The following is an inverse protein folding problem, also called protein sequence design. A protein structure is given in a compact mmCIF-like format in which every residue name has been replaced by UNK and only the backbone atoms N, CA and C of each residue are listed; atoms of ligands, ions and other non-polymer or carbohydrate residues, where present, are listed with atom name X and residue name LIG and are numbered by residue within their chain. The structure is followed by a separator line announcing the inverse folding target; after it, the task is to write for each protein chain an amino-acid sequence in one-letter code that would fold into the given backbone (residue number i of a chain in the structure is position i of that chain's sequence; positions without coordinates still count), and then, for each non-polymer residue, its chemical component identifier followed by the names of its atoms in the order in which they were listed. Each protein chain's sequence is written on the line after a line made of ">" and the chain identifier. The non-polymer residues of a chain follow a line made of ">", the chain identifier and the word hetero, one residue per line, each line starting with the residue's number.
data_IF_187213061196
#
_entry.id   IF_187213061196
#
_cell.length_a   1.000
_cell.length_b   1.000
_cell.length_c   1.000
_cell.angle_alpha   90.00
_cell.angle_beta   90.00
_cell.angle_gamma   90.00
#
_symmetry.space_group_name_H-M   'P 1'
#
loop_
_entity.id
_entity.type
_entity.pdbx_description
1 polymer ?
#
# COMPACT_ATOMS: atom_id res chain seq x y z
N UNK A 1 4.18 -17.49 -41.15
CA UNK A 1 3.49 -16.79 -41.81
C UNK A 1 4.39 -14.83 -41.34
N UNK A 2 5.10 -13.98 -42.33
CA UNK A 2 6.18 -12.98 -41.93
C UNK A 2 4.59 -11.64 -41.35
N UNK A 3 4.51 -10.89 -40.53
CA UNK A 3 3.37 -9.97 -40.55
C UNK A 3 4.72 -8.66 -39.84
N UNK A 4 4.62 -8.16 -41.25
CA UNK A 4 5.66 -6.68 -40.93
C UNK A 4 4.40 -5.81 -40.32
N UNK A 5 5.23 -4.82 -39.40
CA UNK A 5 4.50 -3.68 -38.46
C UNK A 5 5.84 -2.61 -38.80
N UNK A 6 5.03 -1.38 -39.38
CA UNK A 6 5.48 -0.21 -40.10
C UNK A 6 5.72 0.82 -38.72
N UNK A 7 6.35 1.35 -38.80
CA UNK A 7 7.21 2.59 -38.14
C UNK A 7 6.23 3.97 -38.73
N UNK A 8 5.69 4.68 -37.95
CA UNK A 8 5.62 5.77 -37.55
C UNK A 8 5.59 6.76 -36.62
N UNK A 9 6.61 7.70 -37.63
CA UNK A 9 6.92 8.96 -36.83
C UNK A 9 6.29 9.91 -37.31
N UNK A 10 5.61 10.71 -36.16
CA UNK A 10 5.06 11.75 -36.15
C UNK A 10 5.82 13.05 -35.18
N UNK A 11 6.66 13.71 -36.17
CA UNK A 11 6.99 14.90 -35.80
C UNK A 11 6.06 16.43 -36.19
N UNK A 12 5.85 16.80 -34.83
CA UNK A 12 4.96 17.85 -34.87
C UNK A 12 5.94 19.10 -34.00
N UNK A 13 6.47 19.94 -34.56
CA UNK A 13 6.79 21.19 -34.15
C UNK A 13 5.81 22.25 -34.45
N UNK A 14 5.57 22.48 -32.78
CA UNK A 14 4.51 24.16 -33.33
C UNK A 14 5.36 25.01 -32.35
N UNK A 15 6.35 26.06 -33.28
CA UNK A 15 6.67 27.63 -31.86
C UNK A 15 5.65 28.20 -32.54
N UNK A 16 4.80 29.22 -31.26
CA UNK A 16 4.47 30.19 -31.75
C UNK A 16 5.14 31.24 -30.89
N UNK A 17 5.71 32.55 -32.08
CA UNK A 17 5.95 33.45 -31.78
C UNK A 17 4.86 34.37 -31.28
N UNK A 18 4.73 34.77 -30.23
CA UNK A 18 3.76 36.77 -30.26
C UNK A 18 4.86 37.46 -29.54
N UNK A 19 5.51 38.13 -30.75
CA UNK A 19 5.69 39.29 -30.06
C UNK A 19 5.02 40.50 -30.17
N UNK A 20 4.73 41.09 -28.48
CA UNK A 20 4.08 42.61 -28.60
C UNK A 20 5.00 43.44 -27.59
N UNK A 21 4.61 44.49 -29.28
CA UNK A 21 5.52 45.67 -28.70
C UNK A 21 4.69 46.90 -28.54
N UNK A 22 5.10 47.54 -27.09
CA UNK A 22 4.97 48.73 -27.60
C UNK A 22 3.75 49.26 -26.09
N UNK A 23 4.08 50.19 -25.35
CA UNK A 23 4.12 51.53 -25.33
C UNK A 23 4.83 52.26 -24.40
N UNK A 24 5.89 53.14 -24.12
CA UNK A 24 6.62 53.72 -23.47
C UNK A 24 5.56 55.17 -22.70
N UNK A 25 5.48 54.61 -21.67
CA UNK A 25 5.45 55.93 -20.60
C UNK A 25 6.09 55.64 -19.32
N UNK A 26 6.56 57.03 -19.21
CA UNK A 26 7.74 56.88 -18.19
C UNK A 26 7.21 56.96 -16.61
N UNK A 27 7.68 55.91 -15.34
CA UNK A 27 7.54 56.52 -14.16
C UNK A 27 8.77 55.63 -13.64
N UNK A 28 9.87 55.92 -12.92
CA UNK A 28 10.60 55.03 -12.38
C UNK A 28 10.45 54.42 -10.80
N UNK A 29 9.22 53.50 -11.19
CA UNK A 29 9.05 52.83 -9.53
C UNK A 29 9.42 51.58 -9.65
N UNK A 30 10.92 51.42 -8.86
CA UNK A 30 11.26 49.70 -9.22
C UNK A 30 10.49 48.87 -8.77
N UNK A 31 10.06 47.94 -9.47
CA UNK A 31 9.11 47.03 -8.70
C UNK A 31 9.70 46.24 -7.75
N UNK A 32 9.23 45.89 -6.37
CA UNK A 32 9.91 45.53 -5.48
C UNK A 32 9.80 44.11 -5.74
N UNK A 33 10.44 43.28 -5.76
CA UNK A 33 10.52 41.80 -6.02
C UNK A 33 9.49 41.04 -4.83
N UNK A 34 8.03 40.62 -5.55
CA UNK A 34 7.00 39.98 -4.79
C UNK A 34 7.96 38.65 -4.35
N UNK A 35 7.86 38.25 -2.82
CA UNK A 35 8.83 37.81 -2.44
C UNK A 35 7.90 36.29 -2.79
N UNK A 36 9.05 35.41 -3.20
CA UNK A 36 8.47 33.98 -3.22
C UNK A 36 7.57 33.55 -3.09
N UNK A 37 6.66 32.78 -2.83
CA UNK A 37 5.94 32.00 -2.24
C UNK A 37 7.55 30.74 -1.91
N UNK A 38 7.69 30.51 0.06
CA UNK A 38 8.31 29.59 0.63
C UNK A 38 7.62 28.47 0.29
N UNK A 39 8.05 27.54 -0.76
CA UNK A 39 7.50 26.25 -0.15
C UNK A 39 8.05 26.08 1.16
N UNK A 40 6.89 25.47 1.92
CA UNK A 40 6.82 24.81 2.96
C UNK A 40 6.81 23.37 2.43
N UNK A 41 8.59 22.58 2.85
CA UNK A 41 8.60 21.73 2.72
C UNK A 41 8.03 21.05 3.92
N UNK A 42 6.90 20.18 3.79
CA UNK A 42 6.12 19.13 5.21
C UNK A 42 6.88 18.95 5.96
N UNK A 43 6.94 19.04 7.27
CA UNK A 43 8.25 18.62 8.36
C UNK A 43 7.45 17.80 9.19
N UNK A 44 7.51 16.70 8.44
CA UNK A 44 6.95 14.87 8.53
C UNK A 44 7.02 13.93 7.90
N UNK A 45 6.48 12.79 8.56
CA UNK A 45 6.85 11.74 7.39
C UNK A 45 5.78 11.64 6.51
N UNK A 46 5.69 11.28 5.81
CA UNK A 46 4.20 10.98 4.49
C UNK A 46 3.46 10.62 5.26
N UNK A 47 1.92 10.99 4.61
CA UNK A 47 0.50 10.21 5.36
C UNK A 47 0.58 8.76 4.80
N UNK A 48 0.01 7.95 5.49
CA UNK A 48 -0.04 7.02 5.31
C UNK A 48 -1.15 6.87 3.89
N UNK A 49 -0.59 5.66 2.79
CA UNK A 49 -1.75 5.74 1.69
C UNK A 49 -2.47 5.26 1.90
N UNK A 50 -3.59 5.43 1.07
CA UNK A 50 -5.06 4.95 1.40
C UNK A 50 -5.40 3.13 0.58
N UNK A 51 -5.90 2.92 1.61
CA UNK A 51 -5.92 1.81 1.09
C UNK A 51 -6.76 1.21 -0.16
N UNK A 52 -6.31 0.24 -0.89
CA UNK A 52 -7.21 -0.34 -2.17
C UNK A 52 -8.56 -0.76 -1.91
N UNK A 53 -9.58 -0.67 -3.47
CA UNK A 53 -10.66 -1.27 -3.45
C UNK A 53 -11.44 -1.29 -1.89
N UNK A 54 -11.69 0.22 -1.08
CA UNK A 54 -12.77 0.02 0.31
C UNK A 54 -11.49 -0.56 1.37
N UNK A 55 -10.83 -1.17 1.26
CA UNK A 55 -10.25 -1.73 2.30
C UNK A 55 -8.40 -1.55 2.89
N UNK A 56 -8.47 -1.02 4.28
CA UNK A 56 -7.38 0.12 4.40
C UNK A 56 -6.42 -0.69 5.48
N UNK A 57 -5.16 -0.98 5.68
CA UNK A 57 -4.44 -1.71 6.78
C UNK A 57 -3.78 -0.70 7.12
N UNK A 58 -4.60 0.14 8.63
CA UNK A 58 -3.84 1.57 9.40
C UNK A 58 -2.79 1.08 10.13
N UNK A 59 -1.51 1.47 9.99
CA UNK A 59 -0.32 0.97 11.00
C UNK A 59 -0.25 2.33 11.56
N UNK A 60 -0.86 1.73 13.20
CA UNK A 60 -0.66 2.91 14.09
C UNK A 60 0.29 3.62 14.49
N UNK A 61 1.63 2.95 14.18
CA UNK A 61 2.91 3.54 14.47
C UNK A 61 3.54 3.50 13.02
N UNK A 62 2.63 4.58 12.39
CA UNK A 62 3.19 4.83 11.10
C UNK A 62 4.58 5.68 10.87
N UNK A 63 4.48 6.64 11.56
CA UNK A 63 5.77 7.44 11.35
C UNK A 63 7.01 7.14 11.32
N UNK A 64 7.45 5.64 12.52
CA UNK A 64 8.48 4.86 12.75
C UNK A 64 8.61 4.14 11.13
N UNK A 65 7.82 3.54 10.50
CA UNK A 65 8.08 3.06 9.10
C UNK A 65 7.32 3.48 7.87
N UNK A 66 6.98 4.67 7.66
CA UNK A 66 6.68 5.85 6.51
C UNK A 66 7.45 5.25 5.26
N UNK A 67 8.99 5.33 5.33
CA UNK A 67 9.98 5.13 4.48
C UNK A 67 10.67 3.50 4.36
N UNK A 68 10.08 2.91 4.80
CA UNK A 68 10.19 0.96 5.38
C UNK A 68 9.72 0.53 4.06
N UNK A 69 9.95 0.10 2.85
CA UNK A 69 9.97 -0.60 1.85
C UNK A 69 9.49 -1.43 1.91
N UNK A 70 10.22 -2.67 3.16
CA UNK A 70 9.42 -3.72 3.54
C UNK A 70 7.76 -3.84 4.27
N UNK A 71 7.53 -2.81 4.36
CA UNK A 71 6.65 -2.31 5.43
C UNK A 71 5.59 -1.48 4.61
N UNK A 72 5.78 -1.07 3.51
CA UNK A 72 5.20 -0.36 2.29
C UNK A 72 4.56 -1.61 1.28
N UNK A 73 6.19 -2.33 0.65
CA UNK A 73 5.12 -3.62 0.33
C UNK A 73 4.13 -4.60 1.45
N UNK A 74 4.48 -4.76 2.57
CA UNK A 74 3.76 -5.34 3.37
C UNK A 74 2.14 -4.83 3.60
N UNK A 75 2.26 -3.93 3.50
CA UNK A 75 0.67 -2.94 3.79
C UNK A 75 0.03 -3.42 2.43
N UNK A 76 0.66 -2.96 0.87
CA UNK A 76 0.22 -3.14 0.09
C UNK A 76 -0.40 -4.38 -0.78
N UNK A 77 0.05 -5.25 -0.08
CA UNK A 77 0.20 -6.48 -0.09
C UNK A 77 -1.24 -7.17 0.85
N UNK A 78 -0.93 -6.93 1.78
CA UNK A 78 -2.04 -7.05 2.53
C UNK A 78 -3.36 -6.28 2.52
N UNK A 79 -3.58 -5.26 2.01
CA UNK A 79 -4.83 -4.54 1.43
C UNK A 79 -5.40 -5.61 -0.30
N UNK A 80 -4.54 -5.51 -0.64
CA UNK A 80 -5.02 -6.27 -2.38
C UNK A 80 -5.06 -7.79 -2.14
N UNK A 81 -4.47 -8.82 -0.58
CA UNK A 81 -5.02 -9.83 -0.68
C UNK A 81 -6.85 -9.61 0.13
N UNK A 82 -6.89 -8.39 1.18
CA UNK A 82 -8.10 -8.52 1.53
C UNK A 82 -9.20 -7.84 0.85
N UNK A 83 -8.46 -7.03 -0.37
CA UNK A 83 -9.68 -6.75 -1.16
C UNK A 83 -9.79 -7.87 -1.97
N UNK A 84 -8.66 -9.02 -2.55
CA UNK A 84 -9.32 -10.10 -3.25
C UNK A 84 -9.91 -10.94 -2.65
N UNK A 85 -10.42 -10.77 -1.46
CA UNK A 85 -11.27 -12.05 -0.73
C UNK A 85 -13.06 -11.12 -0.61
N UNK A 86 -13.34 -9.72 -0.60
CA UNK A 86 -13.82 -9.08 -1.14
C UNK A 86 -14.77 -9.13 -2.53
N UNK A 87 -13.73 -9.55 -3.94
CA UNK A 87 -14.20 -9.39 -5.10
C UNK A 87 -14.04 -10.63 -5.40
N UNK A 88 -14.12 -11.75 -4.47
CA UNK A 88 -13.88 -13.52 -4.68
C UNK A 88 -12.56 -13.91 -5.76
N UNK A 89 -12.21 -12.84 -6.17
CA UNK A 89 -10.90 -12.83 -7.29
C UNK A 89 -9.49 -12.64 -6.66
N UNK A 90 -8.58 -13.42 -7.18
CA UNK A 90 -7.22 -12.70 -7.14
C UNK A 90 -6.94 -11.38 -7.58
N UNK A 91 -6.77 -10.75 -6.71
CA UNK A 91 -6.64 -8.98 -7.62
C UNK A 91 -4.80 -9.24 -8.06
N UNK A 92 -4.87 -8.68 -9.30
CA UNK A 92 -3.49 -8.57 -10.11
C UNK A 92 -2.14 -7.84 -9.52
N UNK A 93 -2.53 -7.05 -8.77
CA UNK A 93 -1.80 -6.64 -7.32
C UNK A 93 -1.24 -7.55 -6.49
N UNK A 94 -1.90 -8.14 -5.85
CA UNK A 94 -1.74 -9.38 -4.90
C UNK A 94 -0.73 -10.40 -5.64
N UNK A 95 -0.51 -10.42 -7.06
CA UNK A 95 -0.06 -11.65 -7.53
C UNK A 95 1.52 -11.09 -8.00
N UNK A 96 1.34 -9.86 -7.96
CA UNK A 96 2.49 -9.04 -8.40
C UNK A 96 3.86 -9.03 -6.74
N UNK A 97 3.00 -8.36 -6.20
CA UNK A 97 3.65 -8.49 -4.90
C UNK A 97 4.18 -9.69 -3.88
N UNK A 98 3.76 -11.01 -4.20
CA UNK A 98 4.14 -12.15 -3.65
C UNK A 98 4.20 -13.16 -4.49
N UNK A 99 5.13 -14.19 -3.64
CA UNK A 99 5.73 -15.22 -4.39
C UNK A 99 4.14 -16.25 -4.63
N UNK A 100 4.44 -17.45 -5.44
CA UNK A 100 3.71 -18.50 -5.24
C UNK A 100 3.44 -18.82 -4.33
N UNK A 101 4.35 -19.54 -3.37
CA UNK A 101 4.19 -20.37 -2.39
C UNK A 101 3.22 -19.26 -1.27
N UNK A 102 3.40 -18.04 -0.85
CA UNK A 102 2.50 -17.11 -0.07
C UNK A 102 0.80 -16.98 -0.87
N UNK A 103 0.83 -16.88 -2.46
CA UNK A 103 -0.83 -17.06 -2.94
C UNK A 103 -1.28 -18.13 -2.75
N UNK A 104 -0.28 -19.09 -2.66
CA UNK A 104 -1.46 -20.63 -2.35
C UNK A 104 -2.02 -20.77 -1.20
N UNK A 105 -1.29 -20.70 -0.37
CA UNK A 105 -2.07 -20.74 0.68
C UNK A 105 -3.15 -19.61 1.18
N UNK A 106 -3.38 -18.54 0.34
CA UNK A 106 -4.35 -17.48 0.51
C UNK A 106 -5.32 -17.78 -0.76
N UNK A 107 -5.24 -18.36 -1.50
CA UNK A 107 -6.56 -18.97 -2.59
C UNK A 107 -7.02 -19.95 -2.13
N UNK A 108 -6.73 -20.99 -0.33
CA UNK A 108 -7.75 -21.65 0.05
C UNK A 108 -8.56 -20.87 1.04
N UNK A 109 -8.20 -19.51 1.54
CA UNK A 109 -9.11 -18.55 2.54
C UNK A 109 -9.94 -17.93 1.58
N UNK A 110 -9.74 -17.33 0.32
CA UNK A 110 -10.53 -16.78 -0.77
C UNK A 110 -11.37 -17.93 -1.27
N UNK A 111 -11.80 -19.07 -0.87
CA UNK A 111 -12.43 -20.22 -1.20
C UNK A 111 -13.26 -19.94 0.17
N UNK A 112 -12.75 -20.65 0.82
CA UNK A 112 -13.58 -20.60 1.92
C UNK A 112 -14.16 -18.91 2.66
N UNK A 113 -13.89 -17.97 2.32
CA UNK A 113 -14.63 -16.42 2.20
C UNK A 113 -15.91 -16.90 1.09
N UNK A 114 -15.91 -17.54 -0.07
CA UNK A 114 -16.54 -17.14 -1.26
C UNK A 114 -17.68 -18.59 -0.30
N UNK A 115 -17.44 -19.66 -0.39
CA UNK A 115 -17.99 -20.63 0.04
C UNK A 115 -18.75 -20.28 1.48
N UNK A 116 -18.82 -19.28 1.98
CA UNK A 116 -19.20 -19.03 3.60
C UNK A 116 -19.91 -17.64 3.65
N UNK A 117 -19.85 -17.25 1.96
CA UNK A 117 -20.55 -15.23 2.10
C UNK A 117 -19.42 -14.51 3.12
N UNK A 118 -18.41 -14.91 3.28
CA UNK A 118 -17.56 -13.71 3.81
C UNK A 118 -16.93 -12.61 3.20
N UNK A 119 -16.27 -11.90 3.93
CA UNK A 119 -15.46 -10.45 3.51
C UNK A 119 -14.35 -10.25 4.30
N UNK A 120 -13.31 -9.71 3.74
CA UNK A 120 -12.32 -8.88 4.63
C UNK A 120 -12.93 -7.57 5.54
N UNK A 121 -12.50 -7.54 6.65
CA UNK A 121 -12.73 -5.86 6.94
C UNK A 121 -12.45 -4.42 6.35
N UNK A 122 -13.31 -3.79 6.37
CA UNK A 122 -13.08 -2.07 5.66
C UNK A 122 -11.57 -2.14 6.46
N UNK A 123 -11.44 -1.96 7.40
CA UNK A 123 -10.14 -1.50 8.20
C UNK A 123 -9.54 -2.32 8.90
N UNK A 124 -8.43 -2.65 9.15
CA UNK A 124 -7.74 -3.54 10.26
C UNK A 124 -6.74 -3.04 10.65
N UNK A 125 -6.55 -3.01 11.84
CA UNK A 125 -5.44 -1.91 12.76
C UNK A 125 -4.13 -3.19 12.91
N UNK A 126 -3.32 -2.35 12.45
CA UNK A 126 -2.00 -3.27 12.45
C UNK A 126 -0.86 -2.25 13.36
N UNK A 127 0.28 -2.58 14.22
CA UNK A 127 0.95 -2.19 14.49
C UNK A 127 2.12 -3.10 14.30
N UNK A 128 3.13 -2.43 13.43
CA UNK A 128 4.75 -2.63 13.41
C UNK A 128 5.51 -2.95 14.37
N UNK A 129 5.83 -4.66 14.87
CA UNK A 129 6.55 -4.26 16.11
C UNK A 129 8.11 -4.76 15.74
N UNK A 130 8.78 -4.56 14.44
CA UNK A 130 9.75 -4.66 13.89
C UNK A 130 9.73 -4.89 12.74
N UNK A 131 11.21 -4.43 12.06
CA UNK A 131 11.11 -4.31 10.43
C UNK A 131 12.78 -4.75 10.70
N UNK A 132 13.18 -5.47 10.18
CA UNK A 132 14.69 -5.91 10.13
C UNK A 132 15.01 -6.26 8.65
N UNK A 133 16.15 -5.67 8.06
CA UNK A 133 16.87 -6.30 6.93
C UNK A 133 18.63 -7.00 7.09
N UNK A 134 18.27 -8.11 6.15
CA UNK A 134 19.69 -8.79 5.97
C UNK A 134 19.85 -9.30 5.07
N UNK A 135 21.18 -9.01 4.28
CA UNK A 135 21.42 -10.21 3.29
C UNK A 135 20.15 -9.78 1.86
N UNK A 136 19.56 -8.85 1.84
CA UNK A 136 18.16 -8.25 0.85
C UNK A 136 16.81 -8.59 0.99
N UNK A 137 16.78 -9.49 2.29
CA UNK A 137 15.49 -10.07 2.94
C UNK A 137 15.42 -8.99 4.17
N UNK A 138 14.05 -8.56 4.01
CA UNK A 138 13.61 -7.77 4.87
C UNK A 138 12.20 -8.73 5.69
N UNK A 139 12.38 -8.78 7.36
CA UNK A 139 11.64 -9.40 8.11
C UNK A 139 11.02 -8.43 8.51
N UNK A 140 9.45 -8.29 8.46
CA UNK A 140 8.05 -7.49 8.98
C UNK A 140 7.79 -8.61 10.11
N UNK A 141 7.60 -8.17 11.50
CA UNK A 141 6.82 -8.52 12.15
C UNK A 141 5.49 -7.65 12.65
N UNK A 142 4.63 -7.71 11.96
CA UNK A 142 3.55 -6.81 12.64
C UNK A 142 2.24 -7.54 13.48
N UNK A 143 1.67 -6.99 14.22
CA UNK A 143 0.64 -7.11 15.14
C UNK A 143 -0.69 -6.52 14.94
N UNK A 144 -1.43 -7.75 14.58
CA UNK A 144 -2.79 -7.37 13.73
C UNK A 144 -3.74 -7.97 14.38
N UNK A 145 -4.77 -6.55 15.35
CA UNK A 145 -5.78 -6.28 15.88
C UNK A 145 -6.92 -7.07 14.85
N UNK A 146 -7.32 -8.33 15.46
CA UNK A 146 -8.29 -9.20 14.58
C UNK A 146 -9.26 -10.17 15.88
N UNK A 147 -10.04 -10.63 15.17
CA UNK A 147 -10.27 -11.84 15.44
C UNK A 147 -10.58 -13.20 14.17
N UNK A 148 -9.74 -14.09 14.44
CA UNK A 148 -10.12 -15.37 13.40
C UNK A 148 -9.81 -15.03 12.23
N UNK A 149 -8.68 -14.40 11.04
CA UNK A 149 -8.70 -14.43 9.78
C UNK A 149 -9.18 -13.37 9.45
N UNK A 150 -9.37 -12.01 10.22
CA UNK A 150 -10.17 -11.00 9.55
C UNK A 150 -11.73 -10.96 8.88
N UNK A 151 -12.23 -12.02 8.96
CA UNK A 151 -13.18 -12.33 7.91
C UNK A 151 -14.52 -11.49 8.40
N UNK A 152 -15.29 -11.19 8.00
CA UNK A 152 -17.10 -10.52 8.51
C UNK A 152 -17.61 -11.45 7.42
N UNK A 153 -18.93 -11.54 8.43
CA UNK A 153 -20.14 -11.79 7.47
C UNK A 153 -20.46 -10.28 6.76
N UNK A 154 -21.53 -10.92 5.84
CA UNK A 154 -22.41 -9.09 5.12
C UNK A 154 -23.04 -8.54 5.80
N UNK A 155 -23.55 -8.33 6.98
CA UNK A 155 -23.70 -7.33 7.92
C UNK A 155 -22.67 -6.90 8.49
N UNK A 156 -21.54 -6.91 8.75
CA UNK A 156 -19.96 -6.52 9.23
C UNK A 156 -19.77 -7.58 10.74
N UNK A 157 -20.46 -8.57 11.13
CA UNK A 157 -20.13 -9.23 12.22
C UNK A 157 -19.12 -9.90 11.99
N UNK A 158 -18.12 -10.33 13.01
CA UNK A 158 -17.07 -11.35 13.03
C UNK A 158 -17.31 -12.44 12.80
N UNK A 159 -17.01 -13.56 11.70
CA UNK A 159 -17.41 -15.02 11.82
C UNK A 159 -16.74 -15.61 12.76
N UNK A 160 -15.83 -15.36 13.69
CA UNK A 160 -15.73 -15.97 15.17
C UNK A 160 -16.17 -15.67 16.04
N UNK A 161 -16.35 -16.00 16.96
CA UNK A 161 -17.14 -15.77 18.36
C UNK A 161 -15.80 -15.51 19.66
N UNK A 162 -14.71 -15.96 19.03
CA UNK A 162 -13.36 -15.49 19.60
C UNK A 162 -13.87 -14.37 20.13
N UNK A 163 -12.74 -13.97 21.20
CA UNK A 163 -12.49 -12.44 21.28
C UNK A 163 -11.14 -11.71 20.48
N UNK A 164 -11.46 -10.16 20.30
CA UNK A 164 -10.21 -10.09 19.41
C UNK A 164 -8.80 -10.13 19.86
N UNK A 165 -7.66 -10.24 19.25
CA UNK A 165 -6.40 -9.99 20.19
C UNK A 165 -5.76 -9.29 18.68
N UNK A 166 -3.96 -8.99 19.41
CA UNK A 166 -3.20 -8.64 18.47
C UNK A 166 -2.74 -9.58 18.10
N UNK A 167 -3.27 -10.64 17.03
CA UNK A 167 -2.36 -11.89 16.64
C UNK A 167 -1.04 -11.29 15.77
N UNK A 168 -0.10 -12.36 15.86
CA UNK A 168 1.76 -11.53 15.66
C UNK A 168 1.37 -12.62 13.72
N UNK A 169 1.82 -11.78 12.90
CA UNK A 169 2.25 -12.29 11.57
C UNK A 169 3.68 -11.79 11.45
N UNK A 170 4.13 -12.92 10.70
CA UNK A 170 5.85 -12.54 10.18
C UNK A 170 5.44 -12.79 8.84
N UNK A 171 6.04 -11.23 8.14
CA UNK A 171 6.24 -11.70 6.64
C UNK A 171 7.92 -11.14 6.06
N UNK A 172 8.24 -12.03 5.14
CA UNK A 172 9.69 -11.82 4.93
C UNK A 172 9.49 -11.26 3.19
N UNK A 173 10.15 -10.13 2.97
CA UNK A 173 9.99 -9.36 1.74
C UNK A 173 11.47 -9.34 0.93
N UNK A 174 11.64 -9.90 0.03
CA UNK A 174 12.77 -9.65 -0.66
C UNK A 174 12.89 -8.02 -1.39
N UNK A 175 13.89 -7.50 -0.62
CA UNK A 175 13.92 -5.86 -1.43
C UNK A 175 14.82 -5.93 -2.29
N UNK A 176 15.80 -6.72 -2.66
CA UNK A 176 17.06 -6.73 -3.60
C UNK A 176 16.35 -7.19 -5.19
N UNK A 177 15.60 -7.20 -5.25
CA UNK A 177 14.63 -7.63 -6.27
C UNK A 177 14.03 -6.21 -7.21
N UNK A 178 14.11 -6.13 -8.40
CA UNK A 178 13.28 -4.97 -9.12
C UNK A 178 12.16 -4.26 -8.43
N UNK A 179 11.31 -4.94 -7.43
CA UNK A 179 9.91 -4.89 -6.92
C UNK A 179 10.30 -5.58 -5.01
N UNK A 180 9.92 -5.15 -4.26
CA UNK A 180 9.71 -5.82 -3.51
C UNK A 180 8.64 -6.94 -3.39
N UNK A 181 9.18 -8.51 -2.71
CA UNK A 181 8.00 -9.32 -3.34
C UNK A 181 8.01 -10.00 -1.91
N UNK A 182 6.87 -10.18 -1.21
CA UNK A 182 6.79 -11.32 0.08
C UNK A 182 7.08 -12.76 -0.55
N UNK A 183 7.65 -12.92 -0.16
CA UNK A 183 8.15 -14.92 0.06
C UNK A 183 7.86 -15.89 0.86
N UNK A 184 7.33 -15.06 2.04
CA UNK A 184 6.52 -15.99 3.52
C UNK A 184 5.94 -15.32 3.92
N UNK A 185 4.62 -15.51 4.49
CA UNK A 185 3.87 -14.90 5.62
C UNK A 185 3.54 -15.94 6.61
N UNK A 186 3.26 -16.07 7.67
CA UNK A 186 3.17 -16.68 8.94
C UNK A 186 2.71 -16.42 9.88
N UNK A 187 1.13 -17.03 10.82
CA UNK A 187 0.81 -16.47 11.86
C UNK A 187 1.79 -17.13 13.02
N UNK A 188 2.29 -16.62 13.43
CA UNK A 188 2.59 -16.98 14.87
C UNK A 188 2.33 -16.30 16.24
N UNK A 189 1.79 -16.73 16.35
CA UNK A 189 0.95 -16.65 17.91
C UNK A 189 0.15 -15.69 17.85
N UNK A 190 0.54 -14.59 19.34
CA UNK A 190 -0.26 -13.30 19.28
C UNK A 190 0.86 -12.61 19.95
N UNK A 191 0.94 -10.95 19.66
CA UNK A 191 1.48 -10.17 20.29
C UNK A 191 1.37 -9.53 22.10
N UNK A 192 2.60 -10.25 22.69
CA UNK A 192 2.74 -9.77 23.73
C UNK A 192 2.69 -8.37 24.67
N UNK A 193 2.00 -8.50 25.19
CA UNK A 193 2.26 -6.67 26.35
C UNK A 193 1.48 -5.38 25.66
N UNK A 194 0.47 -5.79 24.30
CA UNK A 194 -0.12 -4.96 23.47
C UNK A 194 -1.37 -4.84 24.03
N UNK A 195 -1.35 -3.77 24.06
CA UNK A 195 -3.09 -2.61 24.72
C UNK A 195 -4.04 -3.04 23.71
N UNK A 196 -5.76 -3.17 23.97
CA UNK A 196 -6.31 -3.20 22.84
C UNK A 196 -6.36 -1.76 22.58
N UNK A 197 -6.72 -1.76 21.44
CA UNK A 197 -7.08 -0.31 20.52
C UNK A 197 -8.18 0.38 21.44
N UNK A 198 -7.95 1.94 21.77
CA UNK A 198 -9.41 2.93 22.00
C UNK A 198 -10.10 3.19 21.51
#
# INVERSE_FOLDING_TARGET
>A
MRGHWRTGVVAGLSALLLTIAGCTGGGDTEPTPEPEPTETTPTGPPPQPEGADGVTWEIQNWDEYAEDEAVLAYKEWSEAISASVNTGELLPRARELASREVLDVYLDQLRFAEDNDLRSQARTLVRIARSESEAGTSTVVACIWSKSAELVTADGDYFSDEEPRWARQVAKVETDAEAPVLTEVDFDGNCRGEEPPS
#
